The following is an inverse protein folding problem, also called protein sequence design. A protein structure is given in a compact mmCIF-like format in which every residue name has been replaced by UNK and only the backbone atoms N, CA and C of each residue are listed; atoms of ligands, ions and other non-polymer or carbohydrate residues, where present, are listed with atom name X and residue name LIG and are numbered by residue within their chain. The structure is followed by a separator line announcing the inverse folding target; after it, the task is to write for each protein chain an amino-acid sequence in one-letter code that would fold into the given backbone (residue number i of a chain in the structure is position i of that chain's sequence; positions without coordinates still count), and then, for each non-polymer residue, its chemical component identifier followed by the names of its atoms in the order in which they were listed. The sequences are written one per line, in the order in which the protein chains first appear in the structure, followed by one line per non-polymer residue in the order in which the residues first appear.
data_IF_668262840036
#
_entry.id   IF_668262840036
#
_cell.length_a   1.000
_cell.length_b   1.000
_cell.length_c   1.000
_cell.angle_alpha   90.00
_cell.angle_beta   90.00
_cell.angle_gamma   90.00
#
_symmetry.space_group_name_H-M   'P 1'
#
loop_
_entity.id
_entity.type
_entity.pdbx_description
1 polymer ?
#
# COMPACT_ATOMS: atom_id res chain seq x y z
N UNK A 1 17.34 21.20 -0.68
CA UNK A 1 18.77 20.44 -1.94
C UNK A 1 17.60 19.79 -2.64
N UNK A 2 18.40 19.94 -4.39
CA UNK A 2 17.80 19.45 -5.25
C UNK A 2 18.24 17.78 -5.22
N UNK A 3 17.07 16.47 -5.23
CA UNK A 3 17.50 15.40 -5.37
C UNK A 3 18.11 14.71 -6.31
N UNK A 4 19.24 14.21 -6.74
CA UNK A 4 20.12 13.36 -7.32
C UNK A 4 19.27 12.68 -8.50
N UNK A 5 19.81 12.31 -9.42
CA UNK A 5 18.97 11.58 -10.58
C UNK A 5 18.73 10.29 -10.15
N UNK A 6 19.83 9.65 -9.29
CA UNK A 6 19.61 8.18 -8.38
C UNK A 6 18.29 8.16 -7.67
N UNK A 7 17.90 9.34 -7.25
CA UNK A 7 16.79 9.34 -6.09
C UNK A 7 15.66 9.72 -6.46
N UNK A 8 15.56 10.52 -7.99
CA UNK A 8 14.20 10.68 -9.07
C UNK A 8 14.11 9.43 -9.43
N UNK A 9 15.16 8.59 -10.05
CA UNK A 9 14.81 7.20 -10.50
C UNK A 9 13.68 6.22 -9.48
N UNK A 10 14.35 6.39 -8.26
CA UNK A 10 14.39 5.47 -6.90
C UNK A 10 12.79 6.01 -6.76
N UNK A 11 12.38 7.31 -6.96
CA UNK A 11 10.84 7.42 -6.58
C UNK A 11 10.21 7.36 -7.59
N UNK A 12 10.45 7.78 -8.90
CA UNK A 12 10.02 6.85 -10.15
C UNK A 12 9.12 5.35 -9.97
N UNK A 13 10.59 4.36 -10.08
CA UNK A 13 9.95 3.30 -9.55
C UNK A 13 9.17 2.88 -8.72
N UNK A 14 9.17 3.91 -7.11
CA UNK A 14 8.64 3.25 -6.35
C UNK A 14 6.98 4.00 -6.52
N UNK A 15 7.12 5.15 -7.09
CA UNK A 15 5.41 4.98 -7.41
C UNK A 15 4.73 4.22 -8.71
N UNK A 16 5.42 3.84 -9.28
CA UNK A 16 4.90 2.87 -10.37
C UNK A 16 4.34 1.51 -10.16
N UNK A 17 5.04 1.47 -8.83
CA UNK A 17 4.68 -0.20 -8.06
C UNK A 17 3.84 0.41 -7.57
N UNK A 18 3.57 1.41 -6.95
CA UNK A 18 2.35 1.96 -5.82
C UNK A 18 1.08 1.94 -6.94
N UNK A 19 1.15 2.27 -8.11
CA UNK A 19 0.09 2.62 -9.16
C UNK A 19 -0.46 1.00 -9.63
N UNK A 20 0.53 0.53 -9.99
CA UNK A 20 0.37 -1.29 -9.98
C UNK A 20 -0.20 -1.61 -8.82
N UNK A 21 0.18 -1.94 -7.45
CA UNK A 21 -0.73 -2.60 -6.32
C UNK A 21 -2.19 -1.43 -6.18
N UNK A 22 -2.70 -0.30 -6.42
CA UNK A 22 -3.89 0.71 -6.84
C UNK A 22 -4.70 -0.43 -7.66
N UNK A 23 -3.81 0.24 -8.82
CA UNK A 23 -4.34 -0.98 -9.83
C UNK A 23 -5.45 -2.15 -9.78
N UNK A 24 -4.23 -3.09 -8.71
CA UNK A 24 -5.08 -4.11 -8.97
C UNK A 24 -6.58 -4.46 -8.11
N UNK A 25 -5.92 -3.18 -6.38
CA UNK A 25 -7.05 -2.75 -5.76
C UNK A 25 -8.36 -2.23 -6.36
N UNK A 26 -8.07 -1.80 -7.61
CA UNK A 26 -9.03 -0.95 -7.66
C UNK A 26 -10.10 -2.09 -8.86
N UNK A 27 -9.28 -2.93 -9.78
CA UNK A 27 -9.87 -4.06 -10.36
C UNK A 27 -10.73 -5.30 -9.50
N UNK A 28 -10.25 -4.97 -7.91
CA UNK A 28 -10.61 -6.34 -7.44
C UNK A 28 -11.67 -5.51 -6.43
N UNK A 29 -12.59 -4.32 -7.10
CA UNK A 29 -13.09 -3.68 -6.64
C UNK A 29 -12.88 -2.75 -5.16
N UNK A 30 -11.69 -2.61 -4.69
CA UNK A 30 -11.48 -1.57 -3.84
C UNK A 30 -10.98 0.07 -4.49
N UNK A 31 -10.97 1.30 -3.56
CA UNK A 31 -10.68 2.28 -4.23
C UNK A 31 -9.48 2.63 -4.47
N UNK A 32 -9.45 3.43 -5.56
CA UNK A 32 -8.55 3.86 -6.51
C UNK A 32 -7.18 4.18 -6.21
N UNK A 33 -7.29 4.76 -4.83
CA UNK A 33 -5.99 5.71 -4.00
C UNK A 33 -5.64 4.72 -2.72
N UNK A 34 -6.05 3.68 -2.88
CA UNK A 34 -5.85 2.90 -2.02
C UNK A 34 -5.09 1.38 -2.61
N UNK A 35 -3.57 1.56 -1.79
CA UNK A 35 -2.84 0.38 -2.19
C UNK A 35 -3.52 -1.22 -1.68
N UNK A 36 -3.65 -2.27 -2.01
CA UNK A 36 -4.30 -4.07 -1.89
C UNK A 36 -3.42 -4.29 -0.78
N UNK A 37 -2.51 -4.23 -0.40
CA UNK A 37 -2.06 -4.29 0.46
C UNK A 37 -1.83 -3.73 2.33
N UNK A 38 -2.56 -2.49 1.99
CA UNK A 38 -3.37 -1.93 2.90
C UNK A 38 -4.78 -2.00 3.22
N UNK A 39 -5.46 -2.41 2.08
CA UNK A 39 -7.02 -2.99 2.27
C UNK A 39 -6.96 -4.45 3.01
N UNK A 40 -5.89 -5.68 2.36
CA UNK A 40 -5.91 -7.05 2.93
C UNK A 40 -5.09 -6.46 4.65
N UNK A 41 -4.98 -5.61 5.05
CA UNK A 41 -4.45 -5.54 6.64
C UNK A 41 -5.83 -4.86 7.03
N UNK A 42 -6.59 -4.16 6.47
CA UNK A 42 -7.56 -3.21 7.29
C UNK A 42 -8.89 -4.54 7.51
N UNK A 43 -8.83 -5.16 6.28
CA UNK A 43 -10.06 -6.75 6.30
C UNK A 43 -9.47 -7.18 7.14
N UNK A 44 -8.50 -7.78 7.42
CA UNK A 44 -7.82 -8.75 7.85
C UNK A 44 -7.65 -8.82 9.66
N UNK A 45 -7.44 -7.56 9.71
CA UNK A 45 -7.07 -7.34 11.60
C UNK A 45 -7.51 -5.77 12.07
N UNK A 46 -8.31 -5.62 11.33
CA UNK A 46 -9.15 -4.05 11.89
C UNK A 46 -10.76 -4.14 11.45
N UNK A 47 -10.93 -4.95 11.09
CA UNK A 47 -12.70 -5.46 11.08
C UNK A 47 -13.13 -6.19 12.01
N UNK A 48 -14.45 -5.83 12.54
CA UNK A 48 -15.07 -6.59 13.52
C UNK A 48 -14.87 -8.06 13.61
N UNK A 49 -15.29 -8.18 12.40
CA UNK A 49 -15.66 -9.90 11.58
C UNK A 49 -14.59 -10.00 10.24
N UNK A 50 -13.70 -10.26 10.55
CA UNK A 50 -12.36 -10.58 9.68
C UNK A 50 -13.31 -11.62 8.39
N UNK A 51 -13.42 -11.25 7.20
CA UNK A 51 -13.77 -12.51 6.44
C UNK A 51 -12.57 -13.78 6.09
N UNK A 52 -12.65 -15.02 5.82
CA UNK A 52 -11.42 -15.51 5.50
C UNK A 52 -10.76 -15.27 4.95
N UNK A 53 -10.89 -14.44 3.58
CA UNK A 53 -10.76 -14.48 2.05
C UNK A 53 -9.42 -13.45 2.56
N UNK A 54 -9.74 -12.39 3.59
CA UNK A 54 -8.78 -11.43 4.12
C UNK A 54 -7.78 -11.26 4.79
N UNK A 55 -8.25 -13.16 5.51
CA UNK A 55 -6.85 -13.39 6.66
C UNK A 55 -5.97 -14.50 5.40
N UNK A 56 -6.12 -14.70 4.65
CA UNK A 56 -5.49 -15.10 3.35
C UNK A 56 -4.77 -14.40 2.23
N UNK A 57 -5.58 -13.71 2.30
CA UNK A 57 -4.77 -12.16 1.40
C UNK A 57 -3.46 -11.38 2.13
N UNK A 58 -3.59 -11.54 3.24
CA UNK A 58 -3.07 -11.03 4.66
C UNK A 58 -1.86 -11.38 4.50
N UNK A 59 -1.84 -12.84 4.99
CA UNK A 59 -0.99 -13.64 5.23
C UNK A 59 0.14 -14.20 3.82
N UNK A 60 -0.73 -14.12 2.10
CA UNK A 60 0.03 -14.14 1.52
C UNK A 60 0.65 -13.20 1.08
N UNK A 61 0.18 -11.75 0.46
CA UNK A 61 0.84 -10.67 0.58
C UNK A 61 2.25 -10.61 1.45
N UNK A 62 2.32 -10.77 2.84
CA UNK A 62 3.04 -10.48 3.28
C UNK A 62 4.20 -11.19 3.46
N UNK A 63 3.68 -13.13 2.92
CA UNK A 63 4.43 -13.94 2.29
C UNK A 63 5.42 -13.54 1.02
N UNK A 64 4.53 -12.93 0.28
CA UNK A 64 5.23 -12.90 -1.44
C UNK A 64 6.48 -11.26 -0.98
N UNK A 65 5.91 -10.71 -0.35
CA UNK A 65 6.87 -9.36 -0.05
C UNK A 65 8.10 -10.38 1.25
N UNK A 66 8.22 -11.29 1.88
CA UNK A 66 8.75 -11.75 2.52
C UNK A 66 9.19 -10.72 4.01
N UNK A 67 8.26 -9.99 4.32
CA UNK A 67 8.22 -8.99 5.14
C UNK A 67 6.80 -9.08 5.81
N UNK A 68 6.93 -9.87 7.34
CA UNK A 68 5.58 -9.82 7.73
C UNK A 68 4.92 -8.58 8.36
N UNK A 69 5.36 -7.63 8.27
CA UNK A 69 4.68 -6.48 8.41
C UNK A 69 4.32 -5.26 7.46
N UNK A 70 4.59 -6.18 5.89
CA UNK A 70 4.33 -5.54 4.80
C UNK A 70 2.92 -4.61 4.53
N UNK A 71 1.98 -5.56 4.84
CA UNK A 71 0.29 -4.68 4.85
C UNK A 71 0.39 -4.08 5.42
N UNK A 72 1.07 -3.93 7.35
CA UNK A 72 0.80 -2.91 8.06
C UNK A 72 1.50 -1.35 7.93
N UNK A 73 2.91 -1.76 7.10
CA UNK A 73 3.30 -0.84 6.52
C UNK A 73 2.87 -0.05 6.01
N UNK A 74 2.41 -0.81 4.70
CA UNK A 74 1.18 -0.01 3.76
C UNK A 74 0.16 0.32 4.43
N UNK A 75 -0.18 -0.17 5.04
CA UNK A 75 -1.77 1.13 5.91
C UNK A 75 -1.45 1.89 6.62
N UNK A 76 -0.32 1.78 7.19
CA UNK A 76 0.09 2.87 7.75
C UNK A 76 0.71 4.46 7.12
N UNK A 77 1.20 3.85 5.99
CA UNK A 77 1.68 4.63 4.82
C UNK A 77 0.41 5.30 4.32
N UNK A 78 -0.29 4.89 3.89
CA UNK A 78 -1.49 5.79 3.30
C UNK A 78 -2.57 6.50 4.31
N UNK A 79 -2.28 6.09 5.88
CA UNK A 79 -2.73 7.09 6.97
C UNK A 79 -1.77 8.14 6.68
N UNK A 80 -0.44 7.91 6.83
CA UNK A 80 0.82 9.33 6.35
C UNK A 80 0.48 9.67 5.01
N UNK A 81 -0.23 9.34 4.41
CA UNK A 81 -0.13 9.88 3.06
C UNK A 81 1.27 9.87 2.18
N UNK A 82 2.32 8.91 2.44
CA UNK A 82 3.37 8.95 2.53
C UNK A 82 3.61 9.08 0.86
N UNK A 83 2.84 8.10 0.39
CA UNK A 83 2.90 7.67 -1.54
C UNK A 83 2.74 9.29 -2.42
N UNK A 84 1.71 10.09 -1.61
CA UNK A 84 1.51 11.52 -2.15
C UNK A 84 2.60 12.61 -2.32
N UNK A 85 2.18 13.30 -3.18
CA UNK A 85 3.17 14.42 -3.39
C UNK A 85 3.24 15.08 -2.45
N UNK A 86 3.66 16.01 -1.85
CA UNK A 86 4.54 17.03 -0.88
C UNK A 86 3.24 18.00 -0.47
N UNK A 87 3.04 18.12 -1.83
CA UNK A 87 1.36 19.48 -1.67
C UNK A 87 0.12 18.71 -1.02
N UNK A 88 0.19 17.45 -1.18
CA UNK A 88 -1.18 16.68 -0.75
C UNK A 88 -0.88 16.30 0.28
N UNK A 89 0.01 16.16 1.24
CA UNK A 89 0.49 15.05 2.59
C UNK A 89 -0.05 16.34 3.66
N UNK A 90 0.07 18.12 3.51
CA UNK A 90 -0.64 18.80 4.65
C UNK A 90 -2.20 18.46 4.88
N UNK A 91 -2.47 17.99 5.74
CA UNK A 91 -4.19 18.17 5.99
C UNK A 91 -4.26 18.55 7.60
#
# INVERSE_FOLDING_TARGET
MAKTVKQKLKNWGYHVLIAVDQLCNALMGGAADETFSSRCYRGAMLADKPKKRWRFWYKFVNGLFRDPNHCKTAYESEIKRRQYPTEFQKI
#
